data_IF_853888749699
#
_entry.id   IF_853888749699
#
_cell.length_a   1.000
_cell.length_b   1.000
_cell.length_c   1.000
_cell.angle_alpha   90.00
_cell.angle_beta   90.00
_cell.angle_gamma   90.00
#
_symmetry.space_group_name_H-M   'P 1'
#
loop_
_entity.id
_entity.type
_entity.pdbx_description
1 polymer ?
#
# COMPACT_ATOMS: atom_id res chain seq x y z
N UNK A 1 13.70 1.11 10.44
CA UNK A 1 13.04 0.29 9.12
C UNK A 1 11.09 0.94 9.73
N UNK A 2 10.32 1.13 8.23
CA UNK A 2 8.92 1.46 8.54
C UNK A 2 8.50 0.06 7.51
N UNK A 3 7.21 -0.02 8.34
CA UNK A 3 6.21 -0.78 7.02
C UNK A 3 5.12 0.44 6.68
N UNK A 4 4.96 0.18 5.32
CA UNK A 4 4.11 0.96 4.75
C UNK A 4 2.71 -0.11 4.21
N UNK A 5 1.71 0.09 4.00
CA UNK A 5 0.51 -0.10 3.08
C UNK A 5 0.32 0.78 2.71
N UNK A 6 0.21 0.90 1.24
CA UNK A 6 -0.51 1.86 0.51
C UNK A 6 -1.91 1.64 -0.31
N UNK A 7 -2.55 1.97 -0.11
CA UNK A 7 -4.37 1.40 -0.55
C UNK A 7 -4.62 2.89 -1.89
N UNK A 8 -4.97 2.45 -2.98
CA UNK A 8 -5.33 3.47 -4.24
C UNK A 8 -7.01 3.20 -3.62
N UNK A 9 -7.52 4.61 -3.51
CA UNK A 9 -9.33 4.57 -3.02
C UNK A 9 -9.75 5.64 -3.80
N UNK A 10 -11.06 6.14 -4.21
CA UNK A 10 -11.66 7.14 -4.76
C UNK A 10 -12.79 6.77 -4.51
N UNK A 11 -13.71 7.71 -5.37
CA UNK A 11 -15.12 7.67 -5.70
C UNK A 11 -15.29 6.49 -7.07
N UNK A 12 -14.03 6.74 -7.82
CA UNK A 12 -14.22 5.55 -8.93
C UNK A 12 -14.08 4.06 -8.55
N UNK A 13 -13.09 4.32 -7.27
CA UNK A 13 -12.37 2.77 -7.55
C UNK A 13 -13.06 2.37 -6.27
N UNK A 14 -13.63 2.89 -5.67
CA UNK A 14 -14.25 2.16 -3.96
C UNK A 14 -13.69 1.99 -3.18
N UNK A 15 -13.15 1.03 -1.71
CA UNK A 15 -12.94 1.30 -0.67
C UNK A 15 -12.44 -0.20 -0.53
N UNK A 16 -12.22 -1.28 -1.32
CA UNK A 16 -12.26 -2.68 -1.05
C UNK A 16 -11.10 -2.77 -0.92
N UNK A 17 -9.60 -1.94 -0.89
CA UNK A 17 -8.39 -1.98 -0.85
C UNK A 17 -8.46 -1.38 0.61
N UNK A 18 -9.07 -0.37 0.93
CA UNK A 18 -9.40 -0.12 2.04
C UNK A 18 -9.98 -0.81 3.30
N UNK A 19 -10.90 -1.79 3.10
CA UNK A 19 -11.37 -2.85 3.82
C UNK A 19 -10.68 -4.13 3.93
N UNK A 20 -10.02 -4.11 2.89
CA UNK A 20 -8.78 -5.16 2.96
C UNK A 20 -7.56 -4.87 3.59
N UNK A 21 -7.21 -3.66 3.73
CA UNK A 21 -5.86 -3.23 4.54
C UNK A 21 -6.88 -3.31 6.02
N UNK A 22 -7.36 -2.54 6.44
CA UNK A 22 -7.83 -2.96 8.00
C UNK A 22 -8.11 -3.90 8.06
N UNK A 23 -8.32 -4.73 7.47
CA UNK A 23 -8.22 -6.86 7.96
C UNK A 23 -7.12 -7.16 8.12
N UNK A 24 -6.01 -6.81 7.24
CA UNK A 24 -4.87 -7.32 7.06
C UNK A 24 -4.38 -6.76 8.48
N UNK A 25 -3.98 -5.37 8.18
CA UNK A 25 -3.33 -4.86 9.93
C UNK A 25 -3.70 -4.87 11.34
N UNK A 26 -5.46 -5.03 10.96
CA UNK A 26 -5.55 -5.42 12.43
C UNK A 26 -5.47 -7.08 13.07
N UNK A 27 -5.38 -8.23 12.22
CA UNK A 27 -4.97 -9.36 11.69
C UNK A 27 -3.49 -9.75 12.36
N UNK A 28 -2.76 -8.83 11.77
CA UNK A 28 -1.37 -8.98 12.12
C UNK A 28 -0.97 -8.40 13.51
N UNK A 29 -1.94 -7.24 14.20
CA UNK A 29 -1.88 -6.99 15.48
C UNK A 29 -0.24 -6.53 15.70
N UNK A 30 0.87 -7.04 15.95
CA UNK A 30 1.77 -7.14 16.59
C UNK A 30 2.92 -5.98 15.44
N UNK A 31 2.43 -5.64 14.39
CA UNK A 31 3.32 -5.77 12.88
C UNK A 31 2.70 -3.42 13.13
N UNK A 32 3.54 -3.13 13.27
CA UNK A 32 3.47 -1.42 13.23
C UNK A 32 3.33 -1.18 11.26
N UNK A 33 2.43 -0.65 10.93
CA UNK A 33 2.24 -0.66 9.75
C UNK A 33 1.88 0.72 9.58
N UNK A 34 2.01 2.07 9.07
CA UNK A 34 1.73 2.89 8.79
C UNK A 34 0.68 2.50 7.11
N UNK A 35 0.01 3.09 7.48
CA UNK A 35 -1.80 2.90 6.17
C UNK A 35 -1.56 3.97 5.34
N UNK A 36 -1.03 3.96 4.09
CA UNK A 36 -1.32 5.61 2.96
C UNK A 36 -2.01 5.19 2.32
N UNK A 37 -3.11 5.97 2.30
CA UNK A 37 -4.43 6.25 1.43
C UNK A 37 -4.26 7.81 0.12
N UNK A 38 -4.81 7.00 -0.78
CA UNK A 38 -4.79 8.42 -1.86
C UNK A 38 -5.84 9.41 -1.86
N UNK A 39 -7.01 8.75 -0.76
CA UNK A 39 -8.09 9.74 -0.46
C UNK A 39 -8.07 10.31 1.13
N UNK A 40 -7.68 11.44 0.93
CA UNK A 40 -7.30 12.30 2.37
C UNK A 40 -7.93 11.76 3.26
N UNK A 41 -9.80 11.82 2.96
CA UNK A 41 -10.55 11.66 3.76
C UNK A 41 -10.44 10.37 4.73
N UNK A 42 -10.52 9.00 3.60
CA UNK A 42 -10.40 7.80 4.53
C UNK A 42 -9.33 7.69 5.16
N UNK A 43 -8.32 8.41 4.79
CA UNK A 43 -6.97 8.51 5.71
C UNK A 43 -7.49 8.75 7.46
N UNK A 44 -8.44 10.25 7.47
CA UNK A 44 -9.08 10.56 8.57
C UNK A 44 -9.77 9.89 9.34
N UNK A 45 -10.78 8.91 8.90
CA UNK A 45 -11.37 8.27 9.23
C UNK A 45 -11.00 6.48 9.59
N UNK A 46 -9.76 6.50 9.29
CA UNK A 46 -9.27 5.18 9.53
C UNK A 46 -9.00 4.57 11.07
N UNK A 47 -8.90 5.69 11.40
CA UNK A 47 -8.77 5.42 13.17
C UNK A 47 -10.04 4.20 13.16
N UNK A 48 -11.24 4.93 13.05
CA UNK A 48 -12.82 4.25 13.39
C UNK A 48 -12.66 3.00 12.81
N UNK A 49 -11.50 2.33 12.47
CA UNK A 49 -11.65 1.19 11.60
C UNK A 49 -10.59 0.58 12.28
N UNK A 50 -9.63 0.53 13.14
CA UNK A 50 -8.51 0.37 14.36
C UNK A 50 -7.18 0.50 13.48
N UNK A 51 -7.14 1.20 13.06
CA UNK A 51 -5.70 1.86 12.36
C UNK A 51 -5.13 2.84 13.05
N UNK A 52 -4.12 2.39 13.95
CA UNK A 52 -3.34 3.87 14.28
C UNK A 52 -2.47 5.17 13.65
N UNK A 53 -1.96 4.04 12.71
CA UNK A 53 -1.55 5.30 11.93
C UNK A 53 -2.02 5.45 10.52
N UNK A 54 -1.95 6.40 10.18
CA UNK A 54 -2.34 6.43 8.66
C UNK A 54 -2.13 7.86 8.24
N UNK A 55 -1.94 7.82 6.85
CA UNK A 55 -1.44 9.09 6.15
C UNK A 55 -2.14 9.34 4.74
N UNK A 56 -2.83 10.56 4.44
CA UNK A 56 -3.11 10.71 3.18
C UNK A 56 -2.26 11.16 2.16
N UNK A 57 -1.92 10.62 0.89
CA UNK A 57 -0.82 10.80 -0.11
C UNK A 57 -1.61 11.48 -1.23
N UNK A 58 -1.62 12.11 -1.88
CA UNK A 58 -2.46 12.64 -2.84
C UNK A 58 -1.63 11.61 -3.91
N UNK A 59 -0.61 11.08 -4.01
CA UNK A 59 -0.41 10.45 -5.59
C UNK A 59 0.98 9.71 -4.72
N UNK A 60 1.16 8.28 -5.62
CA UNK A 60 2.13 7.60 -5.43
C UNK A 60 3.52 7.63 -5.62
N UNK A 61 3.61 9.25 -6.38
CA UNK A 61 5.25 9.46 -6.55
C UNK A 61 5.62 10.44 -5.13
N UNK A 62 4.76 10.18 -4.41
CA UNK A 62 4.68 11.28 -3.24
C UNK A 62 5.47 10.04 -1.93
N UNK A 63 5.45 8.77 -2.11
CA UNK A 63 5.56 7.71 -0.88
C UNK A 63 7.21 8.02 -0.46
N UNK A 64 7.59 8.01 -1.65
CA UNK A 64 9.28 8.62 -1.74
C UNK A 64 9.66 10.18 -0.53
N UNK A 65 8.99 10.86 -0.40
CA UNK A 65 8.90 12.55 0.53
C UNK A 65 8.61 11.46 1.56
N UNK A 66 8.17 10.56 1.81
CA UNK A 66 7.93 10.05 3.48
C UNK A 66 8.46 8.72 3.96
N UNK A 67 8.75 8.13 2.95
CA UNK A 67 9.78 6.67 3.61
C UNK A 67 11.06 7.13 3.00
N UNK A 68 11.89 6.05 3.46
CA UNK A 68 13.20 6.13 3.66
C UNK A 68 13.84 4.84 2.42
N UNK A 69 15.03 4.94 1.65
CA UNK A 69 15.15 3.88 1.68
C UNK A 69 15.51 3.01 2.36
N UNK A 70 14.97 1.25 1.84
CA UNK A 70 15.07 0.27 2.70
C UNK A 70 14.12 0.00 3.88
N UNK A 71 12.82 1.23 3.33
CA UNK A 71 11.64 0.80 4.04
C UNK A 71 10.63 -0.25 3.49
N UNK A 72 9.78 -0.57 4.08
CA UNK A 72 8.93 -1.89 3.61
C UNK A 72 7.48 -1.68 3.21
N UNK A 73 7.14 -2.23 2.31
CA UNK A 73 5.91 -1.48 1.13
C UNK A 73 4.79 -3.08 1.19
N UNK A 74 3.95 -2.89 1.57
CA UNK A 74 2.78 -3.35 0.80
C UNK A 74 2.11 -2.65 0.11
N UNK A 75 1.90 -2.83 -1.69
CA UNK A 75 1.51 -1.82 -2.44
C UNK A 75 0.16 -2.25 -3.21
N UNK A 76 -1.06 -1.80 -2.70
CA UNK A 76 -2.49 -2.21 -3.44
C UNK A 76 -2.90 -1.14 -3.87
N UNK A 77 -2.69 -1.27 -5.24
CA UNK A 77 -2.54 -0.23 -6.77
C UNK A 77 -2.90 -0.73 -8.02
N UNK A 78 -3.30 -0.36 -8.91
CA UNK A 78 -3.10 -0.47 -10.14
C UNK A 78 -2.57 0.67 -10.93
N UNK A 79 -2.26 2.00 -10.34
CA UNK A 79 -1.79 3.07 -10.70
C UNK A 79 -0.16 3.00 -11.10
N UNK A 80 0.44 2.29 -11.02
CA UNK A 80 1.56 2.02 -11.33
C UNK A 80 2.25 1.77 -12.53
N UNK A 81 2.52 2.25 -13.18
CA UNK A 81 3.47 2.06 -14.09
C UNK A 81 4.70 0.77 -14.41
N UNK A 82 5.19 -0.10 -15.25
CA UNK A 82 5.58 -0.82 -15.22
C UNK A 82 7.13 -0.49 -14.38
N UNK A 83 7.73 0.76 -15.30
CA UNK A 83 9.09 1.61 -15.15
C UNK A 83 8.58 2.08 -13.10
N UNK A 84 7.17 2.09 -12.82
CA UNK A 84 7.03 2.83 -11.34
C UNK A 84 7.27 1.89 -10.67
N UNK A 85 6.78 0.52 -10.90
CA UNK A 85 6.85 -0.85 -9.74
C UNK A 85 8.60 -1.29 -9.99
N UNK A 86 9.02 -1.19 -10.91
CA UNK A 86 10.88 -1.67 -11.44
C UNK A 86 10.98 -0.60 -10.15
N UNK A 87 11.05 1.01 -10.05
CA UNK A 87 11.56 1.63 -8.94
C UNK A 87 11.16 1.06 -7.65
N UNK A 88 10.13 0.96 -7.37
CA UNK A 88 9.86 0.52 -5.86
C UNK A 88 10.31 -0.58 -5.61
N UNK A 89 10.44 -1.30 -6.29
CA UNK A 89 11.17 -3.02 -6.15
C UNK A 89 12.43 -2.76 -5.64
N UNK A 90 13.17 -1.65 -6.19
CA UNK A 90 14.92 -1.54 -5.97
C UNK A 90 14.62 -0.08 -4.67
N UNK A 91 13.78 0.10 -4.24
CA UNK A 91 14.04 1.39 -3.41
C UNK A 91 13.95 0.91 -1.86
N UNK A 92 12.96 -0.25 -1.92
CA UNK A 92 12.40 -0.91 -0.32
C UNK A 92 12.81 -1.80 -0.85
N UNK A 93 13.15 -2.55 0.83
CA UNK A 93 13.65 -3.73 1.26
C UNK A 93 12.74 -5.00 0.86
N UNK A 94 11.71 -4.59 1.04
CA UNK A 94 10.73 -5.83 0.91
C UNK A 94 9.36 -4.90 0.09
N UNK A 95 8.81 -5.21 -1.28
CA UNK A 95 7.84 -4.77 -1.82
C UNK A 95 6.89 -6.26 -2.43
N UNK A 96 5.78 -5.98 -1.68
CA UNK A 96 4.62 -6.80 -1.54
C UNK A 96 3.63 -6.05 -2.81
N UNK A 97 3.26 -6.45 -3.81
CA UNK A 97 2.26 -6.31 -4.38
C UNK A 97 0.85 -7.11 -4.64
N UNK A 98 0.15 -6.35 -4.22
CA UNK A 98 -1.49 -7.08 -4.06
C UNK A 98 -2.02 -6.43 -5.63
N UNK A 99 -3.04 -7.72 -6.48
CA UNK A 99 -3.21 -7.77 -7.17
C UNK A 99 -4.58 -8.32 -7.58
N UNK A 100 -5.70 -7.37 -7.71
CA UNK A 100 -6.72 -8.21 -8.45
C UNK A 100 -7.08 -8.85 -9.52
N UNK A 101 -5.94 -8.98 -10.56
CA UNK A 101 -5.40 -9.21 -11.42
C UNK A 101 -5.14 -10.94 -11.74
N UNK A 102 -5.64 -11.92 -11.84
CA UNK A 102 -5.27 -13.37 -11.86
C UNK A 102 -3.88 -13.91 -13.19
N UNK A 103 -4.11 -12.80 -14.13
CA UNK A 103 -2.59 -12.87 -15.18
C UNK A 103 -1.84 -11.71 -14.76
N UNK A 104 -1.62 -11.48 -13.66
CA UNK A 104 -0.48 -10.69 -13.04
C UNK A 104 0.59 -11.62 -12.76
N UNK A 105 2.47 -11.54 -13.32
CA UNK A 105 2.84 -12.41 -12.80
C UNK A 105 3.78 -11.71 -11.93
N UNK A 106 4.64 -12.68 -10.53
CA UNK A 106 5.65 -11.77 -9.70
C UNK A 106 6.64 -11.58 -10.85
N UNK A 107 6.98 -10.50 -10.17
CA UNK A 107 8.49 -10.09 -10.70
C UNK A 107 9.56 -9.63 -9.88
N UNK A 108 10.81 -10.32 -10.68
CA UNK A 108 12.10 -9.69 -9.10
C UNK A 108 11.82 -9.19 -8.28
N UNK A 109 12.00 -9.54 -6.90
CA UNK A 109 12.73 -8.37 -5.91
C UNK A 109 11.31 -7.85 -5.38
N UNK A 110 10.24 -8.87 -5.69
CA UNK A 110 8.94 -8.37 -5.15
C UNK A 110 8.24 -9.85 -4.61
N UNK A 111 7.33 -9.65 -4.05
CA UNK A 111 6.28 -10.97 -3.78
C UNK A 111 4.83 -10.73 -4.59
N UNK A 112 3.88 -11.40 -5.01
CA UNK A 112 2.98 -10.69 -5.34
C UNK A 112 1.70 -11.68 -4.43
N UNK A 113 0.79 -11.17 -4.09
CA UNK A 113 -0.24 -11.54 -3.66
C UNK A 113 -1.99 -11.50 -4.83
N UNK A 114 -2.33 -12.43 -5.66
CA UNK A 114 -3.36 -12.29 -6.70
C UNK A 114 -4.24 -13.61 -6.53
N UNK A 115 -5.50 -13.48 -7.59
CA UNK A 115 -5.97 -14.74 -6.67
C UNK A 115 -6.04 -16.09 -7.80
#
# INVERSE_FOLDING_TARGET
MRTFYYVHTGHRIGLDRFRRSTTIIRSLGDVDITLLCSDFRIAQIAKDFGIENSVGIDVVRNIPQISHHGDQIIFDSQEANPVMLEDMRNYFSTFIRVSDDKEDKKEDKELLISP
#
